data_IF_854363632003
#
_entry.id   IF_854363632003
#
_cell.length_a   1.000
_cell.length_b   1.000
_cell.length_c   1.000
_cell.angle_alpha   90.00
_cell.angle_beta   90.00
_cell.angle_gamma   90.00
#
_symmetry.space_group_name_H-M   'P 1'
#
loop_
_entity.id
_entity.type
_entity.pdbx_description
1 polymer ?
#
# COMPACT_ATOMS: atom_id res chain seq x y z
N UNK A 1 52.06 -0.83 9.65
CA UNK A 1 50.55 -0.17 9.37
C UNK A 1 49.30 -1.01 8.73
N UNK A 2 48.78 -0.66 10.10
CA UNK A 2 47.08 -0.95 10.20
C UNK A 2 46.31 0.03 9.80
N UNK A 3 46.62 0.66 8.57
CA UNK A 3 45.31 1.53 7.90
C UNK A 3 44.41 1.18 6.68
N UNK A 4 44.68 -0.27 6.25
CA UNK A 4 44.20 -0.51 4.96
C UNK A 4 42.62 -1.38 5.09
N UNK A 5 42.89 -2.06 6.68
CA UNK A 5 41.58 -2.92 6.90
C UNK A 5 40.65 -2.15 7.51
N UNK A 6 40.61 -0.98 7.93
CA UNK A 6 39.56 -0.20 8.15
C UNK A 6 38.24 0.30 7.19
N UNK A 7 38.46 0.58 6.51
CA UNK A 7 38.00 1.21 5.16
C UNK A 7 37.42 0.30 4.21
N UNK A 8 37.65 -1.09 4.29
CA UNK A 8 36.73 -2.39 3.80
C UNK A 8 35.24 -2.57 4.41
N UNK A 9 35.35 -2.18 5.56
CA UNK A 9 34.09 -2.78 6.75
C UNK A 9 33.13 -1.31 6.48
N UNK A 10 33.36 0.04 6.35
CA UNK A 10 32.85 1.28 6.21
C UNK A 10 31.96 1.37 4.63
N UNK A 11 32.41 0.68 3.98
CA UNK A 11 31.56 0.13 1.90
C UNK A 11 30.89 -0.65 2.74
N UNK A 12 30.56 -1.39 3.25
CA UNK A 12 29.16 -2.75 3.04
C UNK A 12 28.44 -1.95 4.37
N UNK A 13 28.26 -0.87 4.69
CA UNK A 13 26.85 -0.32 4.87
C UNK A 13 25.68 -0.01 3.72
N UNK A 14 25.91 -1.15 3.11
CA UNK A 14 24.56 -1.34 1.90
C UNK A 14 23.45 -1.32 2.23
N UNK A 15 22.83 -0.34 2.27
CA UNK A 15 21.20 0.01 2.73
C UNK A 15 20.49 -0.58 2.88
N UNK A 16 20.79 -0.95 4.56
CA UNK A 16 19.63 -1.68 4.94
C UNK A 16 17.94 -0.87 5.03
N UNK A 17 16.87 -1.60 4.64
CA UNK A 17 15.96 -0.72 4.51
C UNK A 17 15.64 -0.80 5.74
N UNK A 18 14.87 0.58 5.80
CA UNK A 18 14.42 1.40 7.60
C UNK A 18 12.89 0.76 7.74
N UNK A 19 13.04 -0.53 8.82
CA UNK A 19 12.07 -1.63 8.61
C UNK A 19 10.63 -0.25 9.26
N UNK A 20 9.90 -0.12 8.17
CA UNK A 20 8.45 1.09 8.25
C UNK A 20 7.50 0.26 9.10
N UNK A 21 6.80 1.02 10.00
CA UNK A 21 5.49 0.55 10.64
C UNK A 21 4.47 -0.10 9.76
N UNK A 22 4.61 -1.12 9.77
CA UNK A 22 3.28 -2.08 9.32
C UNK A 22 2.12 -1.43 9.59
N UNK A 23 1.94 -0.50 10.94
CA UNK A 23 0.54 -0.43 11.49
C UNK A 23 1.11 1.41 11.86
N UNK A 24 1.02 2.03 11.17
CA UNK A 24 0.63 3.85 11.01
C UNK A 24 -0.48 4.04 10.47
N UNK A 25 -1.49 3.04 10.37
CA UNK A 25 -3.04 3.57 10.01
C UNK A 25 -3.76 4.55 11.14
N UNK A 26 -3.33 5.72 10.84
CA UNK A 26 -4.49 6.96 10.85
C UNK A 26 -5.72 6.64 10.66
N UNK A 27 -6.68 6.10 11.60
CA UNK A 27 -8.00 5.67 11.45
C UNK A 27 -8.99 6.83 11.06
N UNK A 28 -9.05 6.83 9.77
CA UNK A 28 -9.55 7.29 8.63
C UNK A 28 -8.96 6.96 7.66
N UNK A 29 -10.63 6.23 6.80
CA UNK A 29 -10.22 4.90 6.00
C UNK A 29 -9.71 6.04 4.73
N UNK A 30 -9.43 6.91 4.60
CA UNK A 30 -8.81 7.55 3.53
C UNK A 30 -7.33 7.59 3.55
N UNK A 31 -6.93 8.21 4.99
CA UNK A 31 -5.28 7.48 5.19
C UNK A 31 -4.93 5.81 5.02
N UNK A 32 -5.73 5.55 5.26
CA UNK A 32 -5.59 3.60 4.90
C UNK A 32 -5.55 3.45 3.72
N UNK A 33 -6.58 3.83 3.05
CA UNK A 33 -6.34 3.76 1.44
C UNK A 33 -4.79 4.25 0.59
N UNK A 34 -4.92 5.60 1.33
CA UNK A 34 -3.61 6.26 0.79
C UNK A 34 -2.20 5.39 1.27
N UNK A 35 -1.92 5.00 2.90
CA UNK A 35 -1.06 3.92 2.89
C UNK A 35 -1.07 2.68 2.50
N UNK A 36 -2.16 2.17 1.94
CA UNK A 36 -2.42 0.92 1.27
C UNK A 36 -1.93 1.07 -0.38
N UNK A 37 -1.84 2.53 -0.83
CA UNK A 37 -1.47 2.97 -1.93
C UNK A 37 -0.24 3.62 -2.34
N UNK A 38 0.26 3.49 -0.85
CA UNK A 38 1.65 4.38 -1.19
C UNK A 38 2.21 3.34 -0.18
N UNK A 39 2.39 2.02 0.39
CA UNK A 39 2.63 1.21 0.75
C UNK A 39 3.22 -0.02 0.30
N UNK A 40 3.53 -0.97 0.58
CA UNK A 40 4.18 -2.06 -0.25
C UNK A 40 3.52 -2.71 -1.14
N UNK A 41 3.74 -2.88 -2.48
CA UNK A 41 2.96 -3.33 -3.36
C UNK A 41 2.00 -4.80 -3.30
N UNK A 42 2.62 -5.55 -2.15
CA UNK A 42 2.17 -6.68 -1.38
C UNK A 42 0.62 -6.49 -0.38
N UNK A 43 1.02 -5.78 0.02
CA UNK A 43 -0.03 -4.79 1.18
C UNK A 43 -1.55 -4.67 0.94
N UNK A 44 -1.41 -4.32 -0.19
CA UNK A 44 -2.73 -4.31 -1.14
C UNK A 44 -3.38 -5.27 -1.44
N UNK A 45 -2.53 -6.60 -1.53
CA UNK A 45 -2.78 -8.10 -2.13
C UNK A 45 -3.16 -8.29 -0.95
N UNK A 46 -2.38 -8.53 0.30
CA UNK A 46 -3.00 -8.84 1.43
C UNK A 46 -4.38 -8.55 1.91
N UNK A 47 -4.29 -7.05 2.00
CA UNK A 47 -5.49 -6.88 2.63
C UNK A 47 -7.17 -6.34 1.30
N UNK A 48 -6.70 -6.40 0.20
CA UNK A 48 -7.61 -6.28 -1.13
C UNK A 48 -7.84 -7.43 -1.91
N UNK A 49 -6.62 -8.53 -1.75
CA UNK A 49 -6.71 -9.80 -2.33
C UNK A 49 -6.51 -9.24 -3.88
N UNK A 50 -5.72 -8.27 -4.15
CA UNK A 50 -5.49 -7.74 -5.51
C UNK A 50 -3.88 -6.87 -5.52
N UNK A 51 -4.08 -6.86 -6.74
CA UNK A 51 -2.40 -6.09 -6.82
C UNK A 51 -2.84 -4.82 -7.30
N UNK A 52 -2.58 -3.74 -6.65
CA UNK A 52 -2.48 -2.28 -6.87
C UNK A 52 -2.90 -1.60 -8.61
N UNK A 53 -2.63 -2.20 -9.24
CA UNK A 53 -2.64 -1.58 -10.71
C UNK A 53 -4.20 -2.11 -10.88
N UNK A 54 -4.33 -3.04 -10.42
CA UNK A 54 -6.00 -3.76 -10.44
C UNK A 54 -6.37 -2.81 -9.88
N UNK A 55 -6.64 -2.82 -8.67
CA UNK A 55 -7.68 -1.75 -8.04
C UNK A 55 -7.67 -0.10 -8.95
N UNK A 56 -6.43 0.01 -9.42
CA UNK A 56 -6.52 1.65 -9.99
C UNK A 56 -7.49 1.56 -11.34
N UNK A 57 -7.17 -0.05 -11.70
CA UNK A 57 -8.12 -0.01 -13.53
C UNK A 57 -9.39 -0.21 -12.45
N UNK A 58 -10.00 -1.18 -11.55
CA UNK A 58 -11.33 -0.89 -10.93
C UNK A 58 -11.91 0.26 -10.74
N UNK A 59 -11.02 0.91 -10.06
CA UNK A 59 -11.42 2.77 -9.75
C UNK A 59 -12.26 3.80 -10.86
N UNK A 60 -11.50 3.12 -12.00
CA UNK A 60 -10.72 4.39 -13.51
C UNK A 60 -12.21 3.62 -14.00
N UNK A 61 -12.41 2.39 -13.98
CA UNK A 61 -13.67 1.49 -14.78
C UNK A 61 -14.77 2.00 -14.33
N UNK A 62 -15.04 2.21 -12.78
CA UNK A 62 -16.26 2.55 -12.33
C UNK A 62 -16.63 3.56 -12.30
N UNK A 63 -15.24 4.86 -12.43
CA UNK A 63 -15.57 6.20 -13.07
C UNK A 63 -16.12 5.93 -14.40
N UNK A 64 -15.59 5.79 -15.33
CA UNK A 64 -15.91 5.53 -16.86
C UNK A 64 -17.59 4.88 -17.07
N UNK A 65 -18.03 4.45 -15.65
CA UNK A 65 -19.74 4.17 -15.46
C UNK A 65 -20.35 4.91 -14.68
N UNK A 66 -20.17 6.45 -14.76
CA UNK A 66 -21.05 7.44 -13.89
C UNK A 66 -20.57 7.30 -12.61
N UNK A 67 -19.71 6.83 -11.89
CA UNK A 67 -19.50 6.54 -10.60
C UNK A 67 -18.55 7.29 -10.69
N UNK A 68 -18.63 9.00 -10.84
CA UNK A 68 -18.03 9.99 -10.68
C UNK A 68 -17.82 10.64 -9.10
N UNK A 69 -17.33 10.85 -8.16
CA UNK A 69 -16.86 11.67 -7.35
C UNK A 69 -15.58 12.21 -7.61
N UNK A 70 -15.75 14.03 -7.48
CA UNK A 70 -15.12 14.92 -7.59
C UNK A 70 -13.31 14.81 -6.96
N UNK A 71 -13.41 13.91 -6.16
CA UNK A 71 -11.84 13.81 -5.65
C UNK A 71 -11.62 12.17 -5.48
N UNK A 72 -10.28 11.80 -6.02
CA UNK A 72 -10.16 9.80 -6.42
C UNK A 72 -10.21 9.76 -4.87
N UNK A 73 -10.20 10.55 -3.96
CA UNK A 73 -10.44 9.49 -2.21
C UNK A 73 -11.81 9.32 -2.31
N UNK A 74 -13.34 9.73 -3.02
CA UNK A 74 -14.13 9.21 -2.42
C UNK A 74 -15.07 8.05 -2.86
N UNK A 75 -14.11 7.80 -3.85
CA UNK A 75 -14.72 6.05 -4.47
C UNK A 75 -14.07 5.12 -4.24
N UNK A 76 -12.20 5.34 -3.96
CA UNK A 76 -11.49 4.42 -3.37
C UNK A 76 -11.50 3.87 -2.39
N UNK A 77 -12.11 4.97 -1.12
CA UNK A 77 -12.58 4.18 0.19
C UNK A 77 -13.57 3.35 0.25
N UNK A 78 -14.69 3.79 -0.28
CA UNK A 78 -15.70 2.47 -0.22
C UNK A 78 -15.20 1.32 -0.67
N UNK A 79 -14.88 1.20 -2.04
CA UNK A 79 -14.33 0.28 -2.83
C UNK A 79 -13.29 -0.68 -1.54
N UNK A 80 -12.77 0.16 -1.78
CA UNK A 80 -11.51 -0.55 -0.83
C UNK A 80 -12.15 -1.51 0.55
N UNK A 81 -13.09 -0.79 1.14
CA UNK A 81 -13.55 -1.32 2.42
C UNK A 81 -14.72 -2.37 1.67
N UNK A 82 -15.51 -2.11 0.89
CA UNK A 82 -16.03 -3.66 0.40
C UNK A 82 -15.61 -4.59 0.06
N UNK A 83 -14.19 -4.45 -0.88
CA UNK A 83 -13.13 -5.69 -1.04
C UNK A 83 -12.76 -6.27 0.03
N UNK A 84 -12.32 -5.30 1.26
CA UNK A 84 -11.92 -6.09 2.22
C UNK A 84 -13.37 -6.74 2.91
N UNK A 85 -14.36 -6.48 3.06
CA UNK A 85 -15.46 -7.26 3.49
C UNK A 85 -15.70 -8.41 3.07
N UNK A 86 -15.39 -8.50 1.53
CA UNK A 86 -15.67 -9.81 0.90
C UNK A 86 -14.42 -10.68 1.75
N UNK A 87 -13.20 -10.35 1.31
CA UNK A 87 -12.18 -11.29 1.72
C UNK A 87 -12.58 -11.91 3.39
N UNK A 88 -12.44 -11.01 4.31
CA UNK A 88 -12.70 -11.13 5.75
C UNK A 88 -13.59 -12.50 5.61
N UNK A 89 -14.92 -11.93 4.89
CA UNK A 89 -15.74 -12.78 5.44
C UNK A 89 -16.04 -13.91 4.39
N UNK A 90 -15.10 -13.98 3.69
CA UNK A 90 -14.79 -15.54 2.69
C UNK A 90 -13.51 -15.84 3.14
N UNK A 91 -12.75 -15.39 4.54
CA UNK A 91 -11.70 -16.23 4.91
C UNK A 91 -12.32 -16.53 6.15
N UNK A 92 -13.35 -17.40 6.56
CA UNK A 92 -14.49 -17.15 7.97
C UNK A 92 -14.74 -18.95 7.66
#
# INVERSE_FOLDING_TARGET
>A
SIIATAQAVAEEQKQQPQPRPYHNSILTGYGWVRELMDGYPDQIRTELGMWREIFVRLINFLQSHGYTDSKHAMLEKPTAIFLYACITSLST
#
